data_IF_608579068432
#
_entry.id   IF_608579068432
#
_cell.length_a   1.000
_cell.length_b   1.000
_cell.length_c   1.000
_cell.angle_alpha   90.00
_cell.angle_beta   90.00
_cell.angle_gamma   90.00
#
_symmetry.space_group_name_H-M   'P 1'
#
loop_
_entity.id
_entity.type
_entity.pdbx_description
1 polymer ?
#
# COMPACT_ATOMS: atom_id res chain seq x y z
N UNK A 1 -10.09 -6.10 -23.79
CA UNK A 1 -10.18 -5.22 -22.12
C UNK A 1 -9.11 -4.12 -21.68
N UNK A 2 -9.08 -3.11 -21.37
CA UNK A 2 -7.96 -2.70 -21.12
C UNK A 2 -7.42 -3.38 -20.27
N UNK A 3 -5.86 -3.36 -20.46
CA UNK A 3 -5.02 -3.63 -19.46
C UNK A 3 -5.06 -2.95 -17.81
N UNK A 4 -4.37 -3.52 -17.27
CA UNK A 4 -4.95 -3.14 -15.92
C UNK A 4 -3.15 -3.73 -15.29
N UNK A 5 -2.96 -2.56 -14.98
CA UNK A 5 -1.42 -2.98 -13.98
C UNK A 5 -1.17 -2.93 -13.05
N UNK A 6 -0.47 -3.43 -12.10
CA UNK A 6 -0.54 -3.54 -10.23
C UNK A 6 0.42 -2.73 -9.89
N UNK A 7 0.37 -1.91 -9.22
CA UNK A 7 1.26 -0.81 -8.41
C UNK A 7 2.01 -1.53 -7.61
N UNK A 8 3.44 -1.59 -7.60
CA UNK A 8 4.50 -1.98 -6.41
C UNK A 8 4.84 -0.77 -5.79
N UNK A 9 4.06 -0.68 -4.44
CA UNK A 9 4.68 0.07 -3.08
C UNK A 9 5.60 -0.85 -2.22
N UNK A 10 6.18 1.08 -1.78
CA UNK A 10 6.88 0.39 -1.00
C UNK A 10 6.75 -0.22 0.26
N UNK A 11 7.65 -0.50 1.23
CA UNK A 11 7.25 -1.41 2.53
C UNK A 11 8.67 -1.50 3.58
N UNK A 12 8.56 -0.99 4.83
CA UNK A 12 9.37 -1.61 5.83
C UNK A 12 8.78 -2.51 6.53
N UNK A 13 7.97 -3.24 6.06
CA UNK A 13 7.55 -4.29 6.84
C UNK A 13 8.10 -5.65 6.37
N UNK A 14 8.44 -6.33 7.02
CA UNK A 14 8.98 -7.81 6.41
C UNK A 14 8.03 -8.57 5.48
N UNK A 15 8.96 -9.00 4.83
CA UNK A 15 8.04 -10.13 3.35
C UNK A 15 7.21 -11.18 4.33
N UNK A 16 6.22 -11.16 3.94
CA UNK A 16 5.70 -13.07 4.28
C UNK A 16 5.82 -14.07 3.65
N UNK A 17 5.94 -15.39 4.24
CA UNK A 17 6.18 -16.48 3.50
C UNK A 17 5.89 -16.80 2.03
N UNK A 18 4.41 -15.72 1.61
CA UNK A 18 3.81 -15.77 0.31
C UNK A 18 3.88 -15.15 0.00
N UNK A 19 4.20 -14.05 0.15
CA UNK A 19 4.81 -12.30 -1.56
C UNK A 19 6.04 -12.86 -1.61
N UNK A 20 6.38 -11.98 -3.02
CA UNK A 20 7.49 -12.14 -3.55
C UNK A 20 8.00 -10.33 -3.83
N UNK A 21 9.08 -10.04 -3.63
CA UNK A 21 9.86 -8.85 -3.39
C UNK A 21 9.69 -8.03 -4.91
N UNK A 22 9.16 -7.44 -4.76
CA UNK A 22 9.36 -6.62 -6.33
C UNK A 22 8.01 -6.94 -6.92
N UNK A 23 7.21 -7.59 -6.72
CA UNK A 23 6.16 -8.18 -6.85
C UNK A 23 4.95 -7.41 -6.48
N UNK A 24 4.57 -8.18 -4.82
CA UNK A 24 3.40 -8.02 -4.15
C UNK A 24 3.90 -6.30 -3.16
N UNK A 25 5.48 -6.07 -2.96
CA UNK A 25 5.80 -5.10 -2.21
C UNK A 25 7.50 -4.93 -2.68
N UNK A 26 7.88 -3.84 -2.55
CA UNK A 26 9.28 -3.26 -2.98
C UNK A 26 9.51 -3.51 -1.25
N UNK A 27 10.23 -4.27 -0.67
CA UNK A 27 10.44 -4.66 0.72
C UNK A 27 11.85 -3.93 0.91
N UNK A 28 11.82 -2.82 1.62
CA UNK A 28 13.29 -2.48 1.83
C UNK A 28 13.66 -2.19 3.86
N UNK A 29 14.49 -1.24 4.11
CA UNK A 29 14.93 -1.10 5.43
C UNK A 29 14.28 0.11 5.50
N UNK A 30 14.39 0.98 6.79
CA UNK A 30 13.64 1.87 7.44
C UNK A 30 14.83 3.14 6.56
N UNK A 31 15.98 2.59 6.87
CA UNK A 31 17.18 3.77 6.55
C UNK A 31 16.85 4.17 5.24
N UNK A 32 16.58 2.65 4.07
CA UNK A 32 16.56 3.12 2.81
C UNK A 32 15.19 3.71 1.89
N UNK A 33 14.18 3.40 3.17
CA UNK A 33 12.84 4.22 3.16
C UNK A 33 13.14 5.71 3.58
N UNK A 34 13.67 6.20 4.23
CA UNK A 34 14.24 7.27 4.91
C UNK A 34 14.87 8.26 3.75
N UNK A 35 15.84 7.65 2.88
CA UNK A 35 16.04 8.08 1.62
C UNK A 35 14.97 8.45 0.83
N UNK A 36 14.27 7.43 0.92
CA UNK A 36 13.05 7.88 -0.74
C UNK A 36 12.18 9.21 0.22
N UNK A 37 12.45 8.83 1.11
CA UNK A 37 11.37 10.63 1.87
C UNK A 37 12.23 11.81 1.24
N UNK A 38 13.15 11.65 2.00
CA UNK A 38 14.66 12.86 1.91
C UNK A 38 14.96 13.15 0.63
N UNK A 39 14.73 12.66 -0.73
CA UNK A 39 14.42 12.16 -2.29
C UNK A 39 13.27 12.73 -2.73
N UNK A 40 12.33 12.67 -1.91
CA UNK A 40 11.19 13.73 -2.48
C UNK A 40 10.45 12.43 -3.77
N UNK A 41 10.71 11.00 -3.25
CA UNK A 41 10.96 9.73 -4.22
C UNK A 41 9.11 9.50 -4.26
N UNK A 42 8.39 9.72 -3.11
CA UNK A 42 7.18 9.12 -2.86
C UNK A 42 5.72 10.22 -2.86
N UNK A 43 5.12 9.89 -4.04
CA UNK A 43 3.81 10.83 -4.11
C UNK A 43 3.15 11.06 -2.29
N UNK A 44 2.78 9.67 -1.77
CA UNK A 44 2.26 9.05 -0.42
C UNK A 44 3.63 8.69 0.58
N UNK A 45 3.51 8.47 1.63
CA UNK A 45 3.88 7.65 2.42
C UNK A 45 2.95 7.68 3.73
N UNK A 46 3.01 6.81 4.26
CA UNK A 46 2.54 6.64 6.15
C UNK A 46 3.12 5.96 6.70
N UNK A 47 3.03 5.82 8.69
CA UNK A 47 3.41 4.85 8.80
C UNK A 47 2.07 3.84 9.81
N UNK A 48 1.93 2.74 8.97
CA UNK A 48 0.66 2.19 9.16
C UNK A 48 1.08 0.26 10.52
N UNK A 49 0.71 1.28 11.50
CA UNK A 49 1.06 -0.05 12.76
C UNK A 49 2.33 -0.58 13.02
N UNK A 50 3.41 0.44 12.84
CA UNK A 50 4.69 0.55 13.30
C UNK A 50 5.13 0.58 11.75
N UNK A 51 5.05 0.22 10.51
CA UNK A 51 5.99 0.04 9.41
C UNK A 51 5.36 1.28 8.19
N UNK A 52 6.13 1.72 7.56
CA UNK A 52 6.20 2.61 6.85
C UNK A 52 5.87 1.80 5.56
N UNK A 53 4.83 2.42 4.84
CA UNK A 53 4.26 1.94 3.52
C UNK A 53 4.51 3.63 2.37
N UNK A 54 4.44 3.55 1.07
CA UNK A 54 4.82 4.33 0.02
C UNK A 54 4.52 4.38 -1.24
N UNK A 55 4.17 5.12 -2.17
CA UNK A 55 3.88 4.75 -3.46
C UNK A 55 4.66 5.70 -3.96
N UNK A 56 5.37 5.52 -5.13
CA UNK A 56 6.39 6.28 -5.74
C UNK A 56 5.62 6.97 -6.84
N UNK A 57 6.37 8.29 -6.35
CA UNK A 57 5.63 9.21 -7.55
C UNK A 57 5.58 8.98 -8.96
N UNK A 58 7.10 8.26 -9.87
CA UNK A 58 7.19 8.05 -10.82
C UNK A 58 6.33 7.03 -11.49
N UNK A 59 6.22 6.59 -10.96
CA UNK A 59 5.20 5.24 -11.39
C UNK A 59 4.10 5.53 -11.78
N UNK A 60 3.44 6.39 -10.77
CA UNK A 60 2.00 7.45 -11.17
C UNK A 60 1.86 8.27 -12.03
N UNK A 61 3.23 9.35 -12.09
CA UNK A 61 3.27 10.21 -13.26
C UNK A 61 3.43 9.44 -14.76
N UNK A 62 4.02 7.74 -14.33
CA UNK A 62 4.60 7.66 -16.00
C UNK A 62 2.78 6.68 -16.11
N UNK A 63 2.62 6.02 -15.36
CA UNK A 63 1.00 5.47 -15.91
C UNK A 63 0.01 6.87 -16.30
N UNK A 64 -0.19 7.97 -15.39
CA UNK A 64 -1.03 8.85 -16.43
C UNK A 64 -0.30 9.76 -17.39
N UNK A 65 0.72 9.68 -17.81
CA UNK A 65 1.12 10.24 -18.68
C UNK A 65 0.92 9.05 -19.60
N UNK A 66 0.93 7.73 -20.02
CA UNK A 66 0.94 7.31 -20.91
C UNK A 66 -0.77 6.78 -20.95
N UNK A 67 -1.36 7.51 -20.37
CA UNK A 67 -2.86 6.64 -20.69
C UNK A 67 -2.83 5.28 -19.70
N UNK A 68 -2.05 5.10 -18.83
CA UNK A 68 -1.89 3.49 -18.44
C UNK A 68 -3.00 3.08 -17.16
N UNK A 69 -3.72 1.97 -16.86
CA UNK A 69 -4.40 2.32 -15.78
C UNK A 69 -3.80 1.07 -14.65
N UNK A 70 -3.30 1.64 -13.50
CA UNK A 70 -2.85 1.54 -12.39
C UNK A 70 -3.71 1.23 -11.46
N UNK A 71 -3.72 -0.13 -10.56
CA UNK A 71 -4.21 -0.73 -9.40
C UNK A 71 -3.51 -0.55 -8.32
N UNK A 72 -4.34 0.33 -7.33
CA UNK A 72 -2.89 0.45 -6.42
C UNK A 72 -4.00 -0.01 -5.07
N UNK A 73 -3.16 -0.80 -4.27
CA UNK A 73 -4.17 -1.82 -3.17
C UNK A 73 -3.56 -0.94 -1.82
N UNK A 74 -3.78 0.14 -1.05
CA UNK A 74 -3.65 0.45 -0.30
C UNK A 74 -4.54 0.96 1.04
N UNK A 75 -4.05 1.28 2.43
CA UNK A 75 -5.03 1.59 3.05
C UNK A 75 -5.83 2.99 3.01
N UNK A 76 -6.93 3.64 3.78
CA UNK A 76 -8.14 4.29 3.57
C UNK A 76 -7.33 5.90 4.03
N UNK A 77 -5.86 5.93 4.36
CA UNK A 77 -4.96 6.95 4.43
C UNK A 77 -4.54 7.36 3.48
N UNK A 78 -3.54 6.45 2.93
CA UNK A 78 -3.37 6.68 1.35
C UNK A 78 -3.91 6.50 0.31
N UNK A 79 -5.07 6.29 0.43
CA UNK A 79 -6.13 6.48 -0.61
C UNK A 79 -6.56 7.49 -0.84
N UNK A 80 -7.36 8.26 0.26
CA UNK A 80 -7.59 9.43 0.54
C UNK A 80 -6.43 10.55 -0.09
N UNK A 81 -5.13 10.05 0.26
CA UNK A 81 -3.99 10.99 -0.09
C UNK A 81 -3.66 11.32 -1.45
N UNK A 82 -3.68 10.13 -1.94
CA UNK A 82 -3.50 9.79 -3.44
C UNK A 82 -4.71 10.27 -4.15
N UNK A 83 -5.92 10.68 -3.96
CA UNK A 83 -7.09 11.23 -4.53
C UNK A 83 -7.08 12.43 -4.16
N UNK A 84 -6.82 13.46 -3.25
CA UNK A 84 -6.43 14.66 -2.89
C UNK A 84 -5.00 14.93 -4.02
N UNK A 85 -4.35 14.21 -4.34
CA UNK A 85 -3.34 14.91 -5.16
C UNK A 85 -3.00 14.58 -6.76
N UNK A 86 -4.40 13.58 -6.64
CA UNK A 86 -4.27 13.22 -8.42
C UNK A 86 -5.98 13.43 -8.62
N UNK A 87 -7.05 14.50 -8.41
CA UNK A 87 -7.90 14.41 -8.09
C UNK A 87 -8.90 14.04 -9.49
N UNK A 88 -8.33 13.98 -10.57
CA UNK A 88 -8.91 13.82 -11.72
C UNK A 88 -8.99 12.73 -13.05
N UNK A 89 -7.84 12.44 -12.46
CA UNK A 89 -6.99 11.07 -12.69
C UNK A 89 -7.20 9.86 -11.60
N UNK A 90 -7.77 10.24 -10.46
CA UNK A 90 -7.72 9.14 -9.63
C UNK A 90 -9.45 8.30 -9.43
N UNK A 91 -9.94 7.15 -9.61
CA UNK A 91 -11.25 6.59 -9.26
C UNK A 91 -10.62 5.79 -7.54
N UNK A 92 -11.34 5.61 -6.60
CA UNK A 92 -11.31 4.93 -5.49
C UNK A 92 -12.55 4.27 -5.47
N UNK A 93 -12.06 2.57 -4.28
CA UNK A 93 -13.70 2.07 -4.45
C UNK A 93 -12.81 1.90 -2.61
N UNK A 94 -13.62 1.76 -2.10
CA UNK A 94 -13.69 1.56 -0.40
C UNK A 94 -14.44 -0.08 0.28
N UNK A 95 -13.35 -1.06 0.64
CA UNK A 95 -13.68 -1.63 1.05
C UNK A 95 -13.78 -2.27 2.36
N UNK A 96 -14.97 -2.15 3.28
CA UNK A 96 -15.18 -2.55 4.20
C UNK A 96 -15.64 -4.17 4.56
N UNK A 97 -14.86 -4.82 5.70
CA UNK A 97 -15.60 -5.98 5.82
C UNK A 97 -16.90 -5.99 6.75
N UNK A 98 -17.76 -7.09 6.77
CA UNK A 98 -18.90 -7.31 6.90
C UNK A 98 -19.11 -6.81 8.47
N UNK A 99 -18.35 -7.05 9.18
CA UNK A 99 -17.88 -6.42 11.05
C UNK A 99 -16.31 -7.09 11.22
N UNK A 100 -16.23 -6.11 12.58
CA UNK A 100 -15.19 -6.22 13.07
C UNK A 100 -14.70 -7.77 13.55
N UNK A 101 -15.72 -8.89 13.95
CA UNK A 101 -15.66 -10.10 14.02
C UNK A 101 -15.21 -10.45 13.06
N UNK A 102 -15.23 -10.40 11.57
CA UNK A 102 -15.27 -10.51 10.40
C UNK A 102 -13.60 -10.46 10.03
N UNK A 103 -12.97 -9.09 10.45
CA UNK A 103 -12.01 -9.03 9.98
C UNK A 103 -11.11 -9.71 11.14
N UNK A 104 -11.39 -9.72 12.10
CA UNK A 104 -10.47 -10.41 13.29
C UNK A 104 -10.26 -11.56 13.02
N UNK A 105 -11.63 -12.64 12.64
CA UNK A 105 -11.11 -14.50 12.02
C UNK A 105 -10.29 -14.02 10.90
N UNK A 106 -10.39 -13.38 9.80
CA UNK A 106 -9.54 -12.80 8.70
C UNK A 106 -8.13 -12.75 9.09
N UNK A 107 -8.04 -11.91 10.03
CA UNK A 107 -6.15 -11.99 10.14
C UNK A 107 -5.97 -13.22 11.34
N UNK A 108 -6.18 -13.81 11.94
CA UNK A 108 -6.24 -15.11 12.43
C UNK A 108 -5.82 -16.51 11.49
N UNK A 109 -7.00 -16.11 10.79
CA UNK A 109 -6.78 -17.57 9.50
C UNK A 109 -5.49 -17.35 8.79
N UNK A 110 -5.41 -16.32 8.77
CA UNK A 110 -3.92 -15.47 7.93
C UNK A 110 -2.52 -16.18 8.32
N UNK A 111 -1.88 -16.45 9.88
CA UNK A 111 -1.61 -16.57 10.12
C UNK A 111 -0.07 -16.05 10.43
N UNK A 112 -0.11 -14.89 9.99
CA UNK A 112 1.31 -14.54 9.54
C UNK A 112 1.54 -13.14 10.87
N UNK A 113 0.43 -13.02 11.71
CA UNK A 113 0.87 -11.79 12.22
C UNK A 113 0.58 -12.33 13.95
N UNK A 114 1.33 -12.01 14.99
CA UNK A 114 0.97 -12.64 16.51
C UNK A 114 -0.41 -11.68 16.72
N UNK A 115 -0.76 -12.52 17.87
CA UNK A 115 -2.21 -11.86 18.48
C UNK A 115 -1.91 -10.37 19.01
N UNK A 116 -0.96 -10.07 19.45
CA UNK A 116 -0.40 -8.73 19.95
C UNK A 116 -1.14 -7.44 18.42
N UNK A 117 -0.16 -8.10 17.57
CA UNK A 117 -0.37 -7.70 16.45
C UNK A 117 -1.53 -7.69 15.84
N UNK A 118 -2.93 -8.24 15.84
CA UNK A 118 -3.95 -8.61 15.52
C UNK A 118 -5.06 -7.50 16.39
N UNK A 119 -4.25 -7.12 17.57
CA UNK A 119 -5.28 -6.14 18.33
C UNK A 119 -4.86 -4.74 17.75
N UNK A 120 -3.53 -4.91 17.38
CA UNK A 120 -3.25 -3.25 16.78
C UNK A 120 -4.04 -3.11 15.75
N UNK A 121 -4.62 -3.72 15.05
CA UNK A 121 -5.10 -3.61 13.45
C UNK A 121 -6.80 -3.99 13.63
N UNK A 122 -7.16 -3.89 14.69
CA UNK A 122 -8.65 -4.00 14.51
C UNK A 122 -8.94 -2.42 15.30
#
# INVERSE_FOLDING_TARGET
>A
MPEIEWSVSYTTRERRSIETNGVDYNFISSDEFEELILEEHLAEWENVHGFYYGTSKSILENAISNGRMLLLEMDVKGSMRIKKLYPEDTFSIFIIPPSIGHLRERLIKRGTDSEKRIEIRL
#
